data_IF_707672576738
#
_entry.id   IF_707672576738
#
_cell.length_a   1.000
_cell.length_b   1.000
_cell.length_c   1.000
_cell.angle_alpha   90.00
_cell.angle_beta   90.00
_cell.angle_gamma   90.00
#
_symmetry.space_group_name_H-M   'P 1'
#
loop_
_entity.id
_entity.type
_entity.pdbx_description
1 polymer ?
#
# COMPACT_ATOMS: atom_id res chain seq x y z
N UNK A 1 11.01 15.73 23.79
CA UNK A 1 11.50 15.07 23.03
C UNK A 1 11.06 15.65 21.73
N UNK A 2 12.14 14.99 20.80
CA UNK A 2 11.95 15.39 20.13
C UNK A 2 11.84 14.77 18.96
N UNK A 3 10.87 14.30 18.05
CA UNK A 3 11.07 13.80 16.99
C UNK A 3 12.14 13.46 16.12
N UNK A 4 12.04 12.61 15.39
CA UNK A 4 12.55 13.08 14.24
C UNK A 4 11.73 13.33 13.53
N UNK A 5 11.78 14.10 12.65
CA UNK A 5 11.57 14.43 11.58
C UNK A 5 11.25 14.15 10.19
N UNK A 6 12.47 13.03 10.45
CA UNK A 6 12.67 12.92 8.97
C UNK A 6 11.66 11.53 8.60
N UNK A 7 11.51 11.50 7.47
CA UNK A 7 10.94 10.11 6.91
C UNK A 7 11.65 9.40 5.95
N UNK A 8 11.67 8.18 6.01
CA UNK A 8 12.54 7.38 5.48
C UNK A 8 11.64 6.18 3.97
N UNK A 9 12.32 6.11 3.22
CA UNK A 9 11.76 5.48 2.15
C UNK A 9 12.05 4.07 2.13
N UNK A 10 10.95 3.04 2.51
CA UNK A 10 11.16 1.63 3.07
C UNK A 10 11.92 1.01 1.95
N UNK A 11 12.15 0.97 0.61
CA UNK A 11 12.62 0.50 -0.74
C UNK A 11 13.73 1.13 -0.53
N UNK A 12 14.82 2.02 -0.76
CA UNK A 12 15.93 2.61 -0.99
C UNK A 12 16.35 3.11 0.36
N UNK A 13 15.85 3.26 1.50
CA UNK A 13 16.65 3.78 2.96
C UNK A 13 16.90 5.15 3.08
N UNK A 14 16.08 6.14 2.10
CA UNK A 14 16.81 7.51 1.84
C UNK A 14 16.08 8.40 2.89
N UNK A 15 16.54 9.22 3.39
CA UNK A 15 15.81 10.11 4.83
C UNK A 15 15.30 11.48 3.48
N UNK A 16 13.86 11.25 4.06
CA UNK A 16 13.48 13.26 3.68
C UNK A 16 12.95 13.72 4.42
N UNK A 17 12.60 14.94 4.64
CA UNK A 17 12.58 15.74 5.39
C UNK A 17 10.42 15.99 5.19
N UNK A 18 10.22 16.03 3.96
CA UNK A 18 8.83 15.89 3.71
C UNK A 18 8.47 14.72 3.59
N UNK A 19 7.16 14.72 4.13
CA UNK A 19 6.37 13.43 3.63
C UNK A 19 5.99 13.09 1.64
N UNK A 20 5.83 14.71 1.16
CA UNK A 20 5.77 14.13 0.03
C UNK A 20 6.40 13.86 -1.02
N UNK A 21 8.16 14.07 -0.88
CA UNK A 21 9.35 13.80 -1.01
C UNK A 21 9.68 12.21 -0.89
N UNK A 22 9.62 11.83 -0.04
CA UNK A 22 9.46 10.50 0.46
C UNK A 22 8.51 9.44 -0.40
N UNK A 23 7.23 10.14 -0.18
CA UNK A 23 6.14 8.99 -1.27
C UNK A 23 7.22 9.13 -2.72
N UNK A 24 6.80 9.94 -2.84
CA UNK A 24 7.40 10.82 -4.35
C UNK A 24 9.00 9.67 -4.60
N UNK A 25 9.81 9.33 -3.80
CA UNK A 25 10.92 8.48 -3.54
C UNK A 25 10.38 7.02 -3.60
N UNK A 26 9.63 6.54 -3.42
CA UNK A 26 8.99 5.74 -2.67
C UNK A 26 7.80 5.17 -4.12
N UNK A 27 7.60 5.64 -4.62
CA UNK A 27 6.87 5.50 -5.88
C UNK A 27 7.82 5.51 -7.12
N UNK A 28 9.08 6.29 -6.87
CA UNK A 28 9.98 6.15 -8.16
C UNK A 28 10.45 4.67 -7.88
N UNK A 29 10.71 4.17 -6.46
CA UNK A 29 11.48 2.91 -6.35
C UNK A 29 10.22 1.56 -6.62
N UNK A 30 9.57 1.83 -6.98
CA UNK A 30 8.45 0.71 -7.24
C UNK A 30 7.95 1.22 -9.12
N UNK A 31 8.90 2.23 -9.31
CA UNK A 31 8.34 2.28 -10.86
C UNK A 31 7.05 2.83 -11.35
N UNK A 32 6.30 3.61 -9.92
CA UNK A 32 5.05 3.91 -10.73
C UNK A 32 5.27 5.13 -10.58
N UNK A 33 4.05 6.53 -11.17
CA UNK A 33 3.86 7.62 -10.99
C UNK A 33 3.19 8.03 -9.26
N UNK A 34 3.42 9.16 -8.88
CA UNK A 34 3.09 9.24 -7.64
C UNK A 34 1.60 9.18 -7.56
N UNK A 35 0.79 9.86 -8.80
CA UNK A 35 -0.78 9.22 -8.60
C UNK A 35 -0.81 7.47 -8.44
N UNK A 36 -0.22 6.96 -9.23
CA UNK A 36 -0.06 5.50 -9.00
C UNK A 36 -0.02 4.76 -7.83
N UNK A 37 1.10 5.50 -7.16
CA UNK A 37 1.41 4.82 -5.96
C UNK A 37 0.83 5.20 -5.03
N UNK A 38 -0.28 6.33 -5.07
CA UNK A 38 -1.31 6.49 -4.17
C UNK A 38 -2.45 5.86 -4.31
N UNK A 39 -2.98 5.66 -5.46
CA UNK A 39 -3.74 4.47 -6.06
C UNK A 39 -3.62 3.22 -5.31
N UNK A 40 -2.64 2.62 -5.73
CA UNK A 40 -2.22 1.21 -4.72
C UNK A 40 -2.17 1.49 -3.37
N UNK A 41 -2.09 2.72 -2.69
CA UNK A 41 -2.01 2.69 -1.32
C UNK A 41 -3.26 2.59 -0.77
N UNK A 42 -4.35 3.21 -1.84
CA UNK A 42 -6.01 3.35 -1.46
C UNK A 42 -6.12 1.93 -1.36
N UNK A 43 -5.82 1.40 -2.74
CA UNK A 43 -6.46 -0.66 -2.72
C UNK A 43 -6.07 -0.76 -1.74
N UNK A 44 -4.74 -0.87 -1.13
CA UNK A 44 -3.82 -1.36 -0.06
C UNK A 44 -5.28 -1.24 1.23
N UNK A 45 -5.14 -0.22 1.73
CA UNK A 45 -5.88 -0.01 2.67
C UNK A 45 -7.34 -0.50 2.68
N UNK A 46 -8.14 -0.41 1.67
CA UNK A 46 -9.41 -0.49 1.39
C UNK A 46 -9.48 -2.26 1.60
N UNK A 47 -8.22 -3.23 0.95
CA UNK A 47 -8.51 -4.42 1.21
C UNK A 47 -8.17 -4.33 2.88
N UNK A 48 -7.07 -4.46 3.80
CA UNK A 48 -7.14 -3.82 5.23
C UNK A 48 -8.09 -3.61 5.64
N UNK A 49 -9.00 -2.41 5.44
CA UNK A 49 -10.10 -2.18 6.23
C UNK A 49 -11.22 -3.54 5.75
N UNK A 50 -11.61 -4.06 4.65
CA UNK A 50 -12.76 -4.75 4.66
C UNK A 50 -11.97 -6.46 5.18
N UNK A 51 -10.95 -6.70 5.23
CA UNK A 51 -10.00 -7.68 6.11
C UNK A 51 -10.98 -7.43 7.39
N UNK A 52 -10.06 -5.95 8.44
CA UNK A 52 -10.43 -5.95 9.69
C UNK A 52 -12.21 -6.30 9.84
N UNK A 53 -13.26 -5.32 8.67
CA UNK A 53 -14.58 -5.80 9.00
C UNK A 53 -14.69 -7.65 8.63
N UNK A 54 -14.28 -8.37 8.21
CA UNK A 54 -14.57 -9.58 8.00
C UNK A 54 -13.89 -10.47 9.26
N UNK A 55 -13.27 -9.92 10.07
CA UNK A 55 -13.03 -10.36 10.91
C UNK A 55 -13.75 -10.27 12.73
N UNK A 56 -14.31 -9.22 12.48
CA UNK A 56 -15.22 -8.65 13.42
C UNK A 56 -16.58 -8.94 13.14
N UNK A 57 -16.86 -9.00 11.55
CA UNK A 57 -18.32 -9.47 11.82
C UNK A 57 -18.26 -9.72 10.54
N UNK A 58 -18.40 -11.68 10.56
CA UNK A 58 -18.11 -11.97 8.72
C UNK A 58 -19.89 -12.50 8.71
N UNK A 59 -20.11 -11.74 7.55
CA UNK A 59 -20.99 -12.06 6.66
C UNK A 59 -21.13 -11.78 5.48
N UNK A 60 -22.12 -12.68 4.22
CA UNK A 60 -21.94 -12.17 2.72
C UNK A 60 -21.17 -11.33 2.22
N UNK A 61 -21.89 -10.04 2.46
CA UNK A 61 -21.69 -8.87 2.64
C UNK A 61 -20.12 -8.31 2.88
N UNK A 62 -20.01 -8.45 3.75
CA UNK A 62 -18.40 -8.54 4.34
C UNK A 62 -17.56 -8.64 3.44
N UNK A 63 -17.83 -10.00 3.25
CA UNK A 63 -16.88 -11.31 2.64
C UNK A 63 -16.62 -10.99 1.29
N UNK A 64 -18.26 -10.28 0.19
CA UNK A 64 -18.03 -9.50 -0.79
C UNK A 64 -16.97 -9.03 -1.23
N UNK A 65 -17.23 -7.70 -0.43
CA UNK A 65 -16.45 -6.73 -0.24
C UNK A 65 -15.37 -6.81 0.17
N UNK A 66 -14.61 -7.53 1.05
CA UNK A 66 -12.89 -7.66 1.24
C UNK A 66 -12.71 -8.69 -0.24
N UNK A 67 -13.18 -9.51 -0.56
CA UNK A 67 -13.20 -10.10 -1.85
C UNK A 67 -12.52 -9.58 -2.82
N UNK A 68 -13.95 -8.40 -2.87
CA UNK A 68 -13.34 -7.34 -4.75
C UNK A 68 -12.59 -6.21 -4.36
N UNK A 69 -11.92 -6.24 -2.74
CA UNK A 69 -10.96 -5.09 -2.96
C UNK A 69 -9.57 -5.67 -2.63
N UNK A 70 -9.58 -7.16 -2.61
CA UNK A 70 -8.57 -7.85 -2.72
C UNK A 70 -8.45 -8.54 -4.24
N UNK A 71 -9.58 -8.83 -5.06
CA UNK A 71 -9.18 -8.36 -6.49
C UNK A 71 -8.61 -7.22 -7.40
N UNK A 72 -9.17 -6.33 -6.81
CA UNK A 72 -8.98 -4.83 -7.50
C UNK A 72 -7.31 -4.95 -7.09
N UNK A 73 -6.89 -5.20 -5.76
CA UNK A 73 -5.44 -4.78 -5.37
C UNK A 73 -4.56 -5.52 -6.11
N UNK A 74 -4.80 -7.04 -6.30
CA UNK A 74 -4.10 -7.89 -6.99
C UNK A 74 -4.20 -7.59 -8.66
N UNK A 75 -4.78 -7.27 -8.92
CA UNK A 75 -5.03 -6.33 -10.29
C UNK A 75 -4.23 -5.49 -10.92
N UNK A 76 -3.95 -4.57 -9.64
CA UNK A 76 -3.03 -3.14 -9.79
C UNK A 76 -1.77 -3.89 -9.58
N UNK A 77 -1.62 -4.75 -8.73
CA UNK A 77 -0.43 -5.06 -8.29
C UNK A 77 0.21 -5.90 -9.47
N UNK A 78 -0.19 -7.03 -9.85
CA UNK A 78 -0.19 -8.14 -11.90
C UNK A 78 0.16 -6.91 -12.44
N UNK A 79 -0.90 -5.54 -12.91
CA UNK A 79 -0.54 -4.43 -13.93
C UNK A 79 0.80 -3.86 -13.90
N UNK A 80 0.84 -3.91 -12.99
CA UNK A 80 2.28 -2.81 -12.56
C UNK A 80 3.46 -3.55 -12.23
N UNK A 81 3.23 -4.92 -11.77
CA UNK A 81 4.23 -5.87 -11.24
C UNK A 81 4.98 -5.64 -9.90
N UNK A 82 3.97 -5.61 -9.20
CA UNK A 82 4.31 -5.32 -7.42
C UNK A 82 4.12 -6.68 -6.96
N UNK A 83 3.96 -7.90 -7.37
CA UNK A 83 4.06 -8.29 -6.77
C UNK A 83 5.58 -9.45 -6.15
N UNK A 84 6.51 -8.83 -6.79
CA UNK A 84 7.54 -9.06 -6.49
C UNK A 84 8.40 -7.66 -5.34
N UNK A 85 7.87 -7.08 -5.29
CA UNK A 85 8.68 -6.18 -4.39
C UNK A 85 8.97 -6.31 -2.84
N UNK A 86 9.62 -5.42 -2.10
CA UNK A 86 9.87 -5.90 -0.86
C UNK A 86 8.69 -5.79 -0.18
N UNK A 87 8.50 -4.54 0.08
CA UNK A 87 7.24 -4.25 0.37
C UNK A 87 5.64 -5.67 0.84
N UNK A 88 5.21 -5.94 -0.85
CA UNK A 88 4.50 -6.73 -0.60
C UNK A 88 4.91 -8.09 0.04
N UNK A 89 5.76 -8.72 -0.17
CA UNK A 89 5.88 -9.80 0.51
C UNK A 89 6.34 -9.65 2.09
N UNK A 90 6.58 -8.48 2.28
CA UNK A 90 7.20 -7.91 4.40
C UNK A 90 5.57 -8.24 4.89
N UNK A 91 4.51 -7.53 3.92
CA UNK A 91 3.61 -7.88 4.94
C UNK A 91 2.51 -8.86 4.67
N UNK A 92 3.19 -9.79 4.21
CA UNK A 92 2.59 -11.55 3.83
C UNK A 92 3.47 -12.13 4.75
#
# INVERSE_FOLDING_TARGET
>A
MRYKSLYVCDVCGREFRSKDDVLKCEASCYGLTIQQYHQWRKLSDQAERTGYKVGCSSNPATREAFHLACLALADFEQAHHLENSPTYWADH
#
